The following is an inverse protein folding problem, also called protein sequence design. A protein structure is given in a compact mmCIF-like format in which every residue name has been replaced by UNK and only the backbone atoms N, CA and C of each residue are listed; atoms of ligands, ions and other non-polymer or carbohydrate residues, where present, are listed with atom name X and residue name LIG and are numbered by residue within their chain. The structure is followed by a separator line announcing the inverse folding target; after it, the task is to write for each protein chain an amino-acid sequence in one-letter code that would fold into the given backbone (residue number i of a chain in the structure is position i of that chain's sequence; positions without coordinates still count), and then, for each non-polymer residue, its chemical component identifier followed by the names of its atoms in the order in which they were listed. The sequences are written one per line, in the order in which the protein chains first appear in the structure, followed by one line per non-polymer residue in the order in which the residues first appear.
data_IF_538690128282
#
_entry.id   IF_538690128282
#
_cell.length_a   1.000
_cell.length_b   1.000
_cell.length_c   1.000
_cell.angle_alpha   90.00
_cell.angle_beta   90.00
_cell.angle_gamma   90.00
#
_symmetry.space_group_name_H-M   'P 1'
#
loop_
_entity.id
_entity.type
_entity.pdbx_description
1 polymer ?
#
# COMPACT_ATOMS: atom_id res chain seq x y z
N UNK A 1 -35.60 -3.60 17.97
CA UNK A 1 -35.83 -5.09 17.80
C UNK A 1 -36.11 -4.93 16.29
N UNK A 2 -35.24 -4.38 15.67
CA UNK A 2 -35.78 -4.24 13.54
C UNK A 2 -35.08 -5.82 13.17
N UNK A 3 -35.44 -6.85 13.03
CA UNK A 3 -34.92 -7.82 12.24
C UNK A 3 -34.47 -7.54 10.79
N UNK A 4 -33.70 -7.58 10.61
CA UNK A 4 -32.69 -7.18 8.92
C UNK A 4 -32.81 -8.85 8.62
N UNK A 5 -33.56 -8.95 7.91
CA UNK A 5 -33.54 -10.66 6.73
C UNK A 5 -32.25 -10.75 6.37
N UNK A 6 -31.72 -12.25 6.99
CA UNK A 6 -30.15 -12.32 5.95
C UNK A 6 -30.41 -12.70 5.01
N UNK A 7 -28.98 -12.52 4.32
CA UNK A 7 -28.95 -12.52 2.52
C UNK A 7 -29.63 -13.86 2.22
N UNK A 8 -30.57 -13.91 1.29
CA UNK A 8 -30.74 -15.20 0.43
C UNK A 8 -30.30 -15.46 -0.53
N UNK A 9 -29.32 -15.71 -0.86
CA UNK A 9 -28.62 -16.51 -2.08
C UNK A 9 -28.76 -15.42 -3.38
N UNK A 10 -27.69 -14.93 -3.82
CA UNK A 10 -27.30 -14.39 -4.95
C UNK A 10 -28.36 -14.79 -6.05
N UNK A 11 -29.68 -13.76 -6.24
CA UNK A 11 -30.68 -14.32 -7.38
C UNK A 11 -29.62 -14.21 -8.49
N UNK A 12 -29.18 -15.81 -9.16
CA UNK A 12 -28.97 -15.73 -10.15
C UNK A 12 -29.87 -14.91 -11.47
N UNK A 13 -29.59 -13.76 -11.65
CA UNK A 13 -30.31 -13.37 -12.84
C UNK A 13 -29.42 -13.16 -14.52
N UNK A 14 -30.46 -13.53 -15.60
CA UNK A 14 -29.74 -13.57 -16.75
C UNK A 14 -29.36 -11.61 -17.40
N UNK A 15 -28.31 -11.03 -17.37
CA UNK A 15 -27.82 -10.10 -17.77
C UNK A 15 -28.67 -9.27 -19.16
N UNK A 16 -29.48 -10.50 -19.76
CA UNK A 16 -30.26 -9.37 -21.18
C UNK A 16 -31.55 -9.70 -20.83
N UNK A 17 -32.29 -9.82 -20.02
CA UNK A 17 -33.47 -10.23 -19.54
C UNK A 17 -33.80 -9.70 -18.42
N UNK A 18 -33.10 -9.75 -17.59
CA UNK A 18 -33.25 -8.91 -16.27
C UNK A 18 -33.43 -9.95 -15.01
N UNK A 19 -34.06 -11.16 -15.60
CA UNK A 19 -35.18 -12.11 -14.95
C UNK A 19 -34.32 -13.35 -14.80
N UNK A 20 -34.56 -14.18 -13.77
CA UNK A 20 -34.41 -15.81 -13.31
C UNK A 20 -34.12 -16.60 -14.73
N UNK A 21 -32.98 -17.21 -14.78
CA UNK A 21 -32.47 -18.26 -15.91
C UNK A 21 -33.86 -19.28 -16.08
N UNK A 22 -34.00 -18.89 -17.42
CA UNK A 22 -34.80 -19.97 -18.23
C UNK A 22 -33.84 -20.69 -19.06
N UNK A 23 -33.99 -21.73 -18.78
CA UNK A 23 -32.68 -23.00 -20.27
C UNK A 23 -31.50 -22.33 -19.79
N UNK A 24 -30.55 -22.24 -18.70
CA UNK A 24 -29.67 -21.64 -18.62
C UNK A 24 -28.59 -22.07 -19.81
N UNK A 25 -27.45 -21.23 -19.93
CA UNK A 25 -26.43 -21.90 -21.08
C UNK A 25 -25.25 -21.02 -20.24
N UNK A 26 -24.32 -21.22 -19.89
CA UNK A 26 -22.80 -20.72 -19.98
C UNK A 26 -21.71 -21.04 -21.66
N UNK A 27 -21.31 -19.92 -21.64
CA UNK A 27 -19.94 -19.78 -22.47
C UNK A 27 -18.56 -20.45 -22.07
N UNK A 28 -18.25 -21.52 -22.40
CA UNK A 28 -16.91 -22.25 -21.78
C UNK A 28 -15.76 -20.81 -21.67
N UNK A 29 -15.97 -20.18 -22.31
CA UNK A 29 -14.29 -19.19 -22.62
C UNK A 29 -15.02 -18.03 -21.77
N UNK A 30 -15.86 -17.85 -20.93
CA UNK A 30 -15.65 -16.99 -19.85
C UNK A 30 -16.67 -17.03 -18.91
N UNK A 31 -17.26 -18.10 -18.87
CA UNK A 31 -17.60 -18.50 -17.30
C UNK A 31 -18.92 -17.94 -17.41
N UNK A 32 -19.72 -16.64 -18.37
CA UNK A 32 -21.31 -16.16 -18.25
C UNK A 32 -22.35 -17.20 -18.56
N UNK A 33 -23.41 -16.76 -17.96
CA UNK A 33 -24.48 -17.22 -18.36
C UNK A 33 -25.83 -16.68 -18.21
N UNK A 34 -26.39 -17.09 -19.16
CA UNK A 34 -27.86 -16.60 -20.14
C UNK A 34 -28.93 -17.56 -20.17
N UNK A 35 -30.11 -16.68 -20.25
CA UNK A 35 -30.75 -17.97 -20.84
C UNK A 35 -30.63 -18.26 -22.67
N UNK A 36 -31.25 -19.56 -23.39
CA UNK A 36 -30.63 -19.96 -24.48
C UNK A 36 -31.29 -18.88 -25.25
N UNK A 37 -32.51 -18.75 -25.04
CA UNK A 37 -33.73 -17.68 -26.08
C UNK A 37 -32.97 -16.09 -26.06
N UNK A 38 -32.33 -15.98 -24.90
CA UNK A 38 -31.73 -14.12 -25.01
C UNK A 38 -30.37 -14.49 -25.83
N UNK A 39 -29.53 -15.45 -25.43
CA UNK A 39 -28.05 -15.34 -26.30
C UNK A 39 -28.54 -15.74 -27.64
N UNK A 40 -29.42 -16.46 -28.22
CA UNK A 40 -29.85 -16.99 -29.90
C UNK A 40 -30.28 -15.85 -30.11
N UNK A 41 -31.36 -15.06 -29.58
CA UNK A 41 -31.92 -13.88 -29.97
C UNK A 41 -30.74 -12.77 -29.96
N UNK A 42 -29.65 -13.05 -29.43
CA UNK A 42 -28.92 -11.38 -29.42
C UNK A 42 -27.67 -12.03 -30.42
N UNK A 43 -27.23 -12.95 -30.55
CA UNK A 43 -27.02 -13.70 -31.98
C UNK A 43 -27.90 -13.08 -33.43
N UNK A 44 -29.11 -14.12 -33.09
CA UNK A 44 -29.28 -14.10 -34.38
C UNK A 44 -29.69 -12.55 -35.42
N UNK A 45 -29.15 -11.56 -34.99
CA UNK A 45 -29.36 -10.03 -35.22
C UNK A 45 -27.94 -9.73 -36.44
N UNK A 46 -26.75 -10.86 -35.91
CA UNK A 46 -25.54 -10.03 -36.64
C UNK A 46 -25.06 -11.00 -37.56
N UNK A 47 -25.36 -11.08 -38.69
CA UNK A 47 -23.87 -12.02 -39.48
C UNK A 47 -22.46 -11.97 -39.16
N UNK A 48 -22.36 -11.77 -37.89
CA UNK A 48 -20.90 -11.41 -37.35
C UNK A 48 -20.50 -12.93 -36.20
N UNK A 49 -19.32 -12.70 -36.20
CA UNK A 49 -18.42 -13.49 -34.84
C UNK A 49 -19.29 -13.30 -33.90
N UNK A 50 -19.72 -14.91 -33.21
CA UNK A 50 -20.51 -14.24 -32.12
C UNK A 50 -19.49 -13.92 -30.96
N UNK A 51 -20.13 -13.25 -29.64
CA UNK A 51 -19.70 -12.77 -28.83
C UNK A 51 -20.65 -12.76 -27.76
N UNK A 52 -19.63 -12.74 -26.16
CA UNK A 52 -20.10 -12.49 -25.21
C UNK A 52 -20.92 -11.22 -24.71
N UNK A 53 -22.39 -11.08 -24.49
CA UNK A 53 -22.97 -9.90 -24.44
C UNK A 53 -21.93 -9.36 -22.90
N UNK A 54 -21.59 -9.86 -22.48
CA UNK A 54 -21.40 -9.05 -21.10
C UNK A 54 -19.70 -8.79 -20.97
N UNK A 55 -18.27 -9.66 -21.56
CA UNK A 55 -17.58 -9.22 -21.78
C UNK A 55 -17.19 -9.47 -23.03
N UNK A 56 -17.35 -9.21 -23.85
CA UNK A 56 -17.54 -9.09 -25.56
C UNK A 56 -16.04 -10.12 -26.16
N UNK A 57 -16.06 -10.92 -25.47
CA UNK A 57 -15.09 -12.19 -25.96
C UNK A 57 -15.85 -13.36 -27.08
N UNK A 58 -15.23 -13.47 -27.91
CA UNK A 58 -15.58 -13.69 -29.46
C UNK A 58 -15.60 -15.27 -28.68
N UNK A 59 -16.66 -16.21 -29.20
CA UNK A 59 -17.10 -17.57 -29.07
C UNK A 59 -17.59 -18.14 -30.08
N UNK A 60 -16.71 -19.24 -30.15
CA UNK A 60 -16.74 -20.33 -31.31
C UNK A 60 -18.56 -20.81 -31.64
N UNK A 61 -19.16 -20.67 -32.54
CA UNK A 61 -20.47 -20.80 -32.72
C UNK A 61 -20.95 -22.55 -32.55
N UNK A 62 -21.59 -22.70 -31.38
CA UNK A 62 -21.97 -24.26 -30.83
C UNK A 62 -21.42 -24.67 -29.64
N UNK A 63 -20.57 -23.79 -29.20
CA UNK A 63 -19.60 -24.29 -27.60
C UNK A 63 -20.50 -23.93 -26.40
N UNK A 64 -21.94 -23.21 -26.69
CA UNK A 64 -22.47 -23.22 -25.63
C UNK A 64 -23.01 -24.16 -24.80
N UNK A 65 -23.30 -24.80 -24.02
CA UNK A 65 -23.56 -25.68 -23.11
C UNK A 65 -24.77 -25.35 -22.04
N UNK A 66 -25.49 -26.20 -22.13
CA UNK A 66 -26.76 -25.89 -20.73
C UNK A 66 -25.72 -26.24 -19.37
N UNK A 67 -25.98 -25.23 -19.07
CA UNK A 67 -25.57 -25.64 -17.23
C UNK A 67 -26.92 -25.92 -16.06
N UNK A 68 -26.42 -27.38 -16.33
CA UNK A 68 -27.64 -28.16 -14.99
C UNK A 68 -27.70 -27.52 -13.72
N UNK A 69 -26.77 -26.56 -13.37
CA UNK A 69 -26.31 -26.43 -12.10
C UNK A 69 -27.06 -25.06 -11.55
N UNK A 70 -27.90 -24.37 -12.56
CA UNK A 70 -28.77 -22.98 -12.46
C UNK A 70 -30.44 -23.32 -12.80
N UNK A 71 -30.57 -23.64 -11.07
CA UNK A 71 -32.04 -23.73 -11.32
C UNK A 71 -32.97 -22.98 -12.06
N UNK A 72 -33.96 -23.36 -13.37
CA UNK A 72 -34.70 -22.94 -14.27
C UNK A 72 -35.86 -22.46 -13.25
N UNK A 73 -36.11 -20.73 -13.33
CA UNK A 73 -37.11 -20.63 -12.84
C UNK A 73 -38.12 -20.33 -13.50
N UNK A 74 -39.03 -21.54 -13.46
CA UNK A 74 -40.33 -21.52 -14.25
C UNK A 74 -41.23 -23.10 -13.57
N UNK A 75 -42.66 -22.75 -12.76
CA UNK A 75 -43.48 -23.48 -12.88
C UNK A 75 -43.62 -24.76 -13.47
N UNK A 76 -43.58 -26.12 -12.18
CA UNK A 76 -44.54 -27.15 -12.36
C UNK A 76 -44.80 -27.65 -13.45
N UNK A 77 -43.79 -28.84 -14.00
CA UNK A 77 -44.16 -29.56 -14.61
C UNK A 77 -43.65 -30.52 -15.06
N UNK A 78 -43.92 -31.64 -14.20
CA UNK A 78 -43.37 -33.08 -14.56
C UNK A 78 -41.99 -34.06 -14.12
N UNK A 79 -42.06 -34.77 -12.93
CA UNK A 79 -40.74 -35.29 -13.24
C UNK A 79 -40.46 -36.26 -14.24
N UNK A 80 -40.00 -36.06 -14.94
CA UNK A 80 -38.72 -36.95 -15.77
C UNK A 80 -38.02 -37.83 -15.15
N UNK A 81 -38.48 -38.93 -15.21
CA UNK A 81 -37.19 -40.41 -14.82
C UNK A 81 -36.26 -40.06 -15.36
N UNK A 82 -35.13 -39.98 -14.74
CA UNK A 82 -33.73 -40.09 -15.23
C UNK A 82 -33.53 -41.18 -16.29
N UNK A 83 -32.97 -40.74 -17.26
CA UNK A 83 -32.09 -41.36 -18.75
C UNK A 83 -31.20 -41.93 -17.61
N UNK A 84 -31.34 -42.85 -17.01
CA UNK A 84 -30.05 -43.63 -16.68
C UNK A 84 -29.17 -44.59 -17.32
N UNK A 85 -27.66 -44.30 -17.67
CA UNK A 85 -27.03 -44.80 -18.32
C UNK A 85 -27.23 -47.03 -18.49
N UNK A 86 -27.02 -47.23 -19.59
CA UNK A 86 -27.85 -48.74 -20.00
C UNK A 86 -25.94 -49.24 -19.97
N UNK A 87 -25.94 -50.34 -19.80
CA UNK A 87 -24.73 -50.99 -19.84
C UNK A 87 -24.58 -51.83 -21.39
N UNK A 88 -23.79 -51.41 -22.52
CA UNK A 88 -23.60 -51.65 -23.30
C UNK A 88 -23.17 -53.12 -23.71
N UNK A 89 -23.06 -53.96 -22.99
CA UNK A 89 -23.09 -55.58 -23.60
C UNK A 89 -23.92 -56.03 -23.18
N UNK A 90 -24.89 -55.71 -22.22
CA UNK A 90 -26.48 -56.43 -21.49
C UNK A 90 -27.55 -55.65 -21.73
N UNK A 91 -27.60 -54.06 -22.22
CA UNK A 91 -28.53 -53.52 -22.23
C UNK A 91 -29.10 -53.14 -20.83
N UNK A 92 -28.79 -53.52 -20.14
CA UNK A 92 -29.37 -53.33 -18.47
C UNK A 92 -28.87 -52.13 -17.69
N UNK A 93 -29.98 -51.27 -17.41
CA UNK A 93 -29.74 -50.04 -16.35
C UNK A 93 -28.41 -50.74 -15.50
N UNK A 94 -27.77 -49.66 -15.43
CA UNK A 94 -26.09 -49.33 -14.71
C UNK A 94 -26.51 -48.54 -13.44
N UNK A 95 -26.94 -49.74 -12.16
CA UNK A 95 -27.64 -48.91 -11.09
C UNK A 95 -26.29 -49.55 -9.59
N UNK A 96 -25.12 -50.09 -10.40
CA UNK A 96 -24.17 -50.71 -9.31
C UNK A 96 -23.07 -49.76 -9.75
N UNK A 97 -22.36 -49.87 -8.84
CA UNK A 97 -21.32 -49.05 -8.57
C UNK A 97 -19.92 -50.22 -7.80
N UNK A 98 -18.83 -50.90 -8.78
CA UNK A 98 -17.54 -51.60 -8.89
C UNK A 98 -16.90 -51.15 -8.39
N UNK A 99 -16.35 -50.81 -6.59
CA UNK A 99 -15.20 -49.50 -6.19
C UNK A 99 -13.92 -50.43 -6.42
N UNK A 100 -13.67 -51.41 -7.03
CA UNK A 100 -11.96 -51.78 -7.23
C UNK A 100 -11.98 -51.33 -9.07
N UNK A 101 -12.78 -51.49 -9.93
CA UNK A 101 -13.01 -50.98 -10.84
C UNK A 101 -13.51 -49.35 -11.54
N UNK A 102 -13.42 -48.53 -10.53
CA UNK A 102 -13.91 -47.36 -10.28
C UNK A 102 -15.37 -47.26 -11.58
N UNK A 103 -16.28 -47.41 -11.31
CA UNK A 103 -17.07 -47.96 -12.52
C UNK A 103 -18.71 -48.50 -11.95
N UNK A 104 -19.75 -47.73 -13.23
CA UNK A 104 -20.98 -47.93 -12.30
C UNK A 104 -21.01 -49.13 -13.90
N UNK A 105 -21.43 -49.74 -12.81
CA UNK A 105 -21.59 -52.01 -13.39
C UNK A 105 -23.38 -51.86 -13.40
N UNK A 106 -24.15 -52.88 -14.22
CA UNK A 106 -25.37 -53.47 -14.72
C UNK A 106 -25.38 -54.84 -13.80
N UNK A 107 -26.17 -55.54 -13.18
CA UNK A 107 -26.42 -56.56 -12.33
C UNK A 107 -25.96 -57.80 -12.82
N UNK A 108 -26.09 -57.96 -14.37
CA UNK A 108 -25.77 -58.84 -15.01
C UNK A 108 -23.84 -58.92 -14.87
N UNK A 109 -23.32 -57.85 -15.34
CA UNK A 109 -21.93 -57.50 -14.97
C UNK A 109 -21.08 -57.87 -13.73
N UNK A 110 -21.92 -57.25 -12.81
CA UNK A 110 -21.88 -58.43 -11.36
C UNK A 110 -21.65 -59.68 -11.06
N UNK A 111 -22.69 -60.39 -11.53
CA UNK A 111 -22.78 -61.24 -11.71
C UNK A 111 -21.22 -62.25 -12.70
N UNK A 112 -21.31 -61.72 -13.32
CA UNK A 112 -19.89 -62.51 -14.17
C UNK A 112 -18.51 -62.58 -13.70
N UNK A 113 -17.90 -63.33 -14.20
CA UNK A 113 -16.72 -63.88 -13.80
C UNK A 113 -15.64 -62.30 -13.35
N UNK A 114 -15.83 -61.57 -14.01
CA UNK A 114 -14.81 -59.95 -14.12
C UNK A 114 -15.40 -59.27 -12.97
N UNK A 115 -16.53 -59.52 -12.19
CA UNK A 115 -16.62 -58.61 -11.10
C UNK A 115 -16.74 -59.38 -10.12
N UNK A 116 -17.04 -60.34 -10.24
CA UNK A 116 -17.25 -61.42 -8.97
C UNK A 116 -16.82 -62.07 -7.45
N UNK A 117 -15.49 -61.15 -7.75
CA UNK A 117 -14.43 -60.73 -6.24
C UNK A 117 -14.31 -59.23 -6.25
N UNK A 118 -15.32 -58.47 -6.89
CA UNK A 118 -14.93 -57.23 -6.59
C UNK A 118 -16.24 -56.34 -5.62
N UNK A 119 -16.06 -55.60 -4.85
CA UNK A 119 -16.88 -55.22 -3.91
C UNK A 119 -18.12 -53.82 -4.77
N UNK A 120 -19.05 -54.70 -4.57
CA UNK A 120 -20.16 -53.82 -5.64
C UNK A 120 -20.81 -53.53 -4.84
N UNK A 121 -21.11 -51.88 -4.77
CA UNK A 121 -22.51 -51.44 -4.41
C UNK A 121 -23.35 -50.46 -5.16
N UNK A 122 -25.07 -50.24 -4.43
CA UNK A 122 -25.60 -49.77 -5.20
C UNK A 122 -25.00 -48.26 -5.57
N UNK A 123 -25.30 -48.19 -6.86
CA UNK A 123 -24.96 -46.47 -7.53
C UNK A 123 -25.10 -45.19 -6.54
N UNK A 124 -26.37 -45.47 -6.30
CA UNK A 124 -26.90 -44.25 -4.83
C UNK A 124 -25.99 -44.19 -3.92
N UNK A 125 -25.84 -45.52 -2.75
CA UNK A 125 -24.79 -45.26 -1.81
C UNK A 125 -23.26 -44.81 -2.50
N UNK A 126 -22.63 -45.25 -2.98
CA UNK A 126 -21.88 -44.95 -3.99
C UNK A 126 -21.21 -43.27 -3.94
N UNK A 127 -22.46 -42.49 -4.62
CA UNK A 127 -22.41 -41.15 -4.72
C UNK A 127 -22.06 -40.59 -3.78
N UNK A 128 -23.14 -41.40 -2.61
CA UNK A 128 -23.72 -40.52 -1.02
C UNK A 128 -21.72 -40.18 -0.57
N UNK A 129 -21.32 -41.53 -0.86
CA UNK A 129 -19.68 -41.63 0.00
C UNK A 129 -19.30 -40.38 -0.90
N UNK A 130 -18.85 -40.30 -2.22
CA UNK A 130 -17.78 -39.83 -2.87
C UNK A 130 -18.53 -38.43 -2.92
N UNK A 131 -19.85 -37.90 -2.69
CA UNK A 131 -20.61 -36.67 -2.37
C UNK A 131 -19.88 -36.34 -0.55
N UNK A 132 -19.54 -36.97 -0.01
CA UNK A 132 -19.28 -36.87 1.66
C UNK A 132 -17.88 -36.47 1.16
N UNK A 133 -17.25 -37.42 0.77
CA UNK A 133 -16.02 -37.23 0.69
C UNK A 133 -15.57 -35.75 0.31
N UNK A 134 -15.67 -35.49 -0.85
CA UNK A 134 -15.66 -34.01 -1.35
C UNK A 134 -15.97 -33.11 -0.60
N UNK A 135 -17.24 -33.24 0.19
CA UNK A 135 -17.47 -31.97 1.17
C UNK A 135 -16.95 -31.87 2.06
N UNK A 136 -16.10 -32.83 2.77
CA UNK A 136 -15.11 -33.01 3.78
C UNK A 136 -13.31 -32.57 3.29
N UNK A 137 -13.25 -32.67 1.99
CA UNK A 137 -12.22 -32.35 1.57
C UNK A 137 -12.17 -30.84 1.26
N UNK A 138 -13.51 -30.21 0.61
CA UNK A 138 -13.69 -28.77 1.03
C UNK A 138 -13.61 -28.19 1.42
N UNK A 139 -14.30 -28.47 2.42
CA UNK A 139 -14.17 -27.74 3.89
C UNK A 139 -13.14 -27.58 4.81
N UNK A 140 -12.57 -28.89 4.80
CA UNK A 140 -11.06 -28.63 5.08
C UNK A 140 -10.16 -27.80 4.06
N UNK A 141 -10.33 -27.93 3.48
CA UNK A 141 -9.65 -26.86 2.47
C UNK A 141 -9.79 -25.38 2.52
N UNK A 142 -10.88 -25.04 2.74
CA UNK A 142 -11.15 -23.76 2.97
C UNK A 142 -10.95 -23.90 4.45
N UNK A 143 -11.21 -24.33 5.44
CA UNK A 143 -10.57 -24.36 6.56
C UNK A 143 -9.21 -23.64 6.87
N UNK A 144 -8.39 -24.20 6.27
CA UNK A 144 -6.69 -24.23 6.62
C UNK A 144 -6.63 -22.69 5.38
N UNK A 145 -7.25 -22.98 4.44
CA UNK A 145 -6.80 -21.41 3.68
C UNK A 145 -6.80 -20.08 4.40
N UNK A 146 -8.25 -19.94 5.07
CA UNK A 146 -9.22 -19.14 5.71
C UNK A 146 -8.33 -18.91 7.17
N UNK A 147 -7.74 -20.03 7.91
CA UNK A 147 -6.44 -19.97 9.09
C UNK A 147 -5.25 -19.10 8.46
N UNK A 148 -4.68 -19.53 7.41
CA UNK A 148 -3.29 -18.77 6.81
C UNK A 148 -3.48 -17.71 6.40
N UNK A 149 -4.65 -17.30 5.75
CA UNK A 149 -5.12 -16.21 5.46
C UNK A 149 -5.08 -15.09 6.50
N UNK A 150 -5.33 -15.50 7.99
CA UNK A 150 -5.75 -14.83 9.27
C UNK A 150 -4.26 -14.67 9.82
N UNK A 151 -3.57 -15.71 9.78
CA UNK A 151 -2.05 -15.47 10.48
C UNK A 151 -1.37 -14.63 9.85
N UNK A 152 -1.63 -14.49 8.43
CA UNK A 152 -1.00 -13.67 7.32
C UNK A 152 -1.26 -12.07 7.66
N UNK A 153 -2.41 -11.70 7.67
CA UNK A 153 -2.98 -10.61 8.29
C UNK A 153 -2.53 -9.91 9.24
N UNK A 154 -2.69 -10.71 10.34
CA UNK A 154 -2.12 -10.72 11.68
C UNK A 154 -0.74 -10.19 12.03
N UNK A 155 0.16 -11.36 11.27
CA UNK A 155 1.72 -10.64 11.44
C UNK A 155 2.01 -9.56 9.98
N UNK A 156 1.08 -9.29 9.16
CA UNK A 156 1.50 -8.47 8.64
C UNK A 156 0.87 -6.63 8.81
N UNK A 157 -0.33 -6.82 9.70
CA UNK A 157 -0.72 -5.65 10.60
C UNK A 157 0.61 -5.19 11.57
N UNK A 158 0.96 -6.62 12.65
CA UNK A 158 1.95 -6.08 13.28
C UNK A 158 3.25 -5.54 12.85
N UNK A 159 3.43 -6.15 11.28
CA UNK A 159 4.40 -4.83 10.96
C UNK A 159 4.35 -3.81 10.58
N UNK A 160 3.19 -3.22 10.08
CA UNK A 160 2.36 -1.92 9.58
C UNK A 160 2.80 -1.16 11.04
N UNK A 161 2.33 -1.33 12.25
CA UNK A 161 2.19 -1.34 13.62
C UNK A 161 4.10 -0.86 13.84
N UNK A 162 5.13 -1.50 13.40
CA UNK A 162 6.36 -1.45 14.05
C UNK A 162 6.96 -0.17 13.44
N UNK A 163 6.71 -0.51 11.62
CA UNK A 163 7.05 0.61 11.10
C UNK A 163 6.27 2.08 11.21
N UNK A 164 5.36 1.86 11.41
CA UNK A 164 4.48 2.89 12.61
C UNK A 164 5.29 3.98 13.13
N UNK A 165 5.45 3.16 14.50
CA UNK A 165 6.10 3.47 15.50
C UNK A 165 7.66 4.20 15.76
N UNK A 166 8.51 3.57 14.36
CA UNK A 166 9.61 4.06 13.64
C UNK A 166 9.45 5.08 13.39
N UNK A 167 8.39 5.55 12.29
CA UNK A 167 8.43 6.58 11.58
C UNK A 167 8.06 7.89 12.46
N UNK A 168 7.57 7.39 13.79
CA UNK A 168 6.71 8.43 14.60
C UNK A 168 8.25 8.85 15.69
N UNK A 169 8.68 7.49 15.89
CA UNK A 169 10.18 8.53 16.72
C UNK A 169 11.47 8.76 16.02
N UNK A 170 11.46 9.01 14.48
CA UNK A 170 12.21 9.37 13.59
C UNK A 170 11.68 10.89 13.49
N UNK A 171 10.54 11.29 13.59
CA UNK A 171 10.08 12.88 13.47
C UNK A 171 10.17 13.39 15.08
N UNK A 172 9.55 12.69 16.30
CA UNK A 172 10.44 13.41 17.13
C UNK A 172 11.74 13.46 17.61
N UNK A 173 12.75 12.57 16.98
CA UNK A 173 14.40 13.09 17.17
C UNK A 173 14.21 14.23 16.67
N UNK A 174 13.85 14.03 14.77
CA UNK A 174 13.65 15.44 14.40
C UNK A 174 13.53 16.68 14.82
N UNK A 175 12.29 16.75 15.63
CA UNK A 175 11.65 17.98 16.09
C UNK A 175 12.56 18.06 17.38
N UNK A 176 13.44 17.24 17.73
CA UNK A 176 14.25 17.82 19.25
C UNK A 176 15.41 18.34 19.06
N UNK A 177 16.25 17.52 17.69
CA UNK A 177 17.07 18.37 16.78
C UNK A 177 16.68 19.66 16.20
N UNK A 178 16.02 19.68 15.82
CA UNK A 178 15.88 21.54 15.33
C UNK A 178 15.10 22.33 16.49
N UNK A 179 14.37 21.95 17.79
CA UNK A 179 14.58 22.42 18.87
C UNK A 179 15.82 22.77 19.20
N UNK A 180 16.71 21.99 19.47
CA UNK A 180 18.33 22.20 19.93
C UNK A 180 19.17 23.09 19.11
N UNK A 181 18.91 23.27 17.94
CA UNK A 181 19.53 23.98 16.85
C UNK A 181 18.71 25.51 16.84
N UNK A 182 17.88 25.64 16.81
CA UNK A 182 17.29 26.74 16.96
C UNK A 182 17.69 27.62 18.55
N UNK A 183 17.88 27.07 19.68
CA UNK A 183 18.36 27.26 20.81
C UNK A 183 19.91 27.55 20.97
N UNK A 184 20.72 26.96 20.28
CA UNK A 184 22.25 27.33 19.59
C UNK A 184 22.27 28.23 19.03
N UNK A 185 21.16 28.67 17.94
CA UNK A 185 21.06 30.11 16.75
C UNK A 185 20.48 31.16 17.91
N UNK A 186 19.73 31.19 18.76
CA UNK A 186 19.31 32.25 19.51
C UNK A 186 20.44 32.52 20.63
N UNK A 187 20.98 31.70 20.86
CA UNK A 187 22.10 31.65 21.78
C UNK A 187 23.50 32.99 20.96
N UNK A 188 23.43 32.26 19.93
CA UNK A 188 24.56 32.76 18.94
C UNK A 188 23.97 34.26 18.50
N UNK A 189 23.02 34.39 18.11
CA UNK A 189 22.42 35.74 17.95
C UNK A 189 22.39 36.70 19.04
N UNK A 190 21.83 36.30 20.26
CA UNK A 190 22.10 36.97 21.54
C UNK A 190 23.53 37.45 21.79
N UNK A 191 24.65 36.67 21.67
CA UNK A 191 25.90 36.92 22.19
C UNK A 191 26.49 38.18 20.41
N UNK A 192 25.86 37.82 19.53
CA UNK A 192 26.16 38.47 18.42
C UNK A 192 25.70 40.46 18.78
N UNK A 193 24.24 40.11 19.49
CA UNK A 193 23.58 41.54 19.19
C UNK A 193 24.62 42.10 20.75
N UNK A 194 24.65 41.50 22.22
CA UNK A 194 25.69 42.07 22.38
C UNK A 194 27.14 42.86 22.47
N UNK A 195 28.08 41.97 21.77
CA UNK A 195 28.65 42.53 21.15
C UNK A 195 28.78 43.84 20.23
N UNK A 196 28.12 43.27 19.36
CA UNK A 196 27.27 44.81 18.46
C UNK A 196 26.88 46.01 19.12
N UNK A 197 26.50 45.80 20.59
CA UNK A 197 26.09 47.06 21.32
C UNK A 197 27.22 47.20 22.45
N UNK A 198 28.09 46.47 22.32
CA UNK A 198 29.42 46.78 23.07
C UNK A 198 30.27 47.91 22.16
N UNK A 199 30.74 47.36 21.24
CA UNK A 199 31.22 48.22 19.93
C UNK A 199 30.67 49.48 19.42
N UNK A 200 29.20 49.44 19.09
CA UNK A 200 28.57 50.79 19.44
C UNK A 200 28.34 51.63 20.89
N UNK A 201 28.93 51.33 21.62
CA UNK A 201 29.53 51.87 22.86
C UNK A 201 30.97 52.86 22.84
N UNK A 202 31.40 52.00 22.58
CA UNK A 202 32.86 52.23 22.04
C UNK A 202 33.15 53.32 20.93
N UNK A 203 32.47 53.08 19.77
CA UNK A 203 32.45 54.13 18.78
C UNK A 203 31.65 55.34 19.20
N UNK A 204 30.66 55.02 19.87
CA UNK A 204 30.04 56.38 20.54
C UNK A 204 31.15 57.39 21.48
N UNK A 205 31.86 56.87 22.76
CA UNK A 205 32.39 57.32 23.25
C UNK A 205 33.84 57.80 22.32
N UNK A 206 34.24 56.70 21.03
CA UNK A 206 35.44 57.69 20.83
C UNK A 206 35.02 58.82 19.54
N UNK A 207 34.03 58.73 19.29
CA UNK A 207 33.03 59.93 18.49
C UNK A 207 33.19 61.12 19.63
N UNK A 208 32.88 61.03 20.82
CA UNK A 208 32.63 62.37 21.83
C UNK A 208 34.06 62.39 22.16
N UNK A 209 35.04 61.84 22.35
CA UNK A 209 36.44 62.24 22.64
C UNK A 209 36.90 62.89 21.70
N UNK A 210 36.76 62.76 20.04
CA UNK A 210 37.26 63.53 18.72
C UNK A 210 36.50 64.60 19.25
N UNK A 211 35.06 64.83 19.34
CA UNK A 211 34.57 66.25 19.07
C UNK A 211 35.21 67.09 20.22
N UNK A 212 35.39 66.28 21.81
CA UNK A 212 36.15 67.36 22.70
C UNK A 212 37.72 68.17 22.33
N UNK A 213 38.21 67.02 21.58
CA UNK A 213 39.52 67.74 21.25
C UNK A 213 39.23 68.27 19.80
N UNK A 214 38.36 68.37 19.29
CA UNK A 214 38.21 69.53 18.01
C UNK A 214 37.69 70.45 18.70
N UNK A 215 36.82 70.12 19.54
CA UNK A 215 36.11 71.86 20.40
C UNK A 215 37.30 72.45 20.85
N UNK A 216 38.23 71.91 21.54
CA UNK A 216 39.57 72.80 22.53
C UNK A 216 40.44 72.82 21.11
N UNK A 217 40.72 72.56 19.76
CA UNK A 217 41.55 73.01 19.08
C UNK A 217 41.10 74.20 18.64
N UNK A 218 39.80 74.27 19.11
CA UNK A 218 39.18 75.72 18.77
C UNK A 218 39.08 76.68 19.17
N UNK A 219 39.73 76.47 20.36
CA UNK A 219 39.91 77.36 21.41
C UNK A 219 41.42 78.42 21.14
N UNK A 220 41.43 79.52 21.65
CA UNK A 220 42.23 80.42 21.32
C UNK A 220 43.74 80.28 21.77
N UNK A 221 45.25 80.68 21.24
CA UNK A 221 46.30 79.93 21.25
C UNK A 221 46.35 79.93 22.98
N UNK A 222 46.00 81.07 23.34
CA UNK A 222 46.27 81.45 24.70
C UNK A 222 45.83 80.73 26.00
N UNK A 223 44.47 79.55 25.31
CA UNK A 223 44.31 78.82 26.43
C UNK A 223 44.76 77.49 26.20
N UNK A 224 45.07 77.21 25.36
CA UNK A 224 45.68 75.73 24.74
C UNK A 224 47.02 75.59 25.27
N UNK A 225 48.16 76.75 25.51
CA UNK A 225 49.32 76.55 26.37
C UNK A 225 49.65 76.65 27.46
N UNK A 226 48.20 76.34 28.21
CA UNK A 226 48.51 76.66 29.91
C UNK A 226 47.56 75.09 30.51
N UNK A 227 48.82 74.51 29.67
CA UNK A 227 49.09 72.80 30.51
C UNK A 227 49.81 72.86 31.48
N UNK A 228 49.01 72.31 32.58
CA UNK A 228 49.38 72.47 33.94
C UNK A 228 50.80 71.82 33.63
N UNK A 229 52.45 71.89 34.41
CA UNK A 229 52.97 70.62 34.45
C UNK A 229 52.75 69.90 35.71
N UNK A 230 52.10 68.56 35.58
CA UNK A 230 51.31 67.77 36.03
C UNK A 230 51.34 66.67 36.03
N UNK A 231 51.11 66.00 34.17
CA UNK A 231 50.73 65.00 34.22
C UNK A 231 52.53 64.28 33.62
N UNK A 232 53.30 63.05 34.45
CA UNK A 232 54.16 62.73 35.07
C UNK A 232 53.87 61.65 34.08
N UNK A 233 55.03 61.26 32.86
CA UNK A 233 55.33 60.49 32.12
C UNK A 233 54.63 59.30 32.45
N UNK A 234 54.36 59.13 33.37
CA UNK A 234 53.04 57.59 34.01
C UNK A 234 52.01 57.35 32.78
N UNK A 235 51.30 58.52 32.69
CA UNK A 235 49.89 57.96 31.84
C UNK A 235 49.80 57.59 30.94
N UNK A 236 50.97 58.36 29.65
CA UNK A 236 51.14 57.76 28.45
C UNK A 236 51.21 55.98 28.37
N UNK A 237 51.72 55.47 29.72
CA UNK A 237 52.03 53.88 29.08
C UNK A 237 50.50 53.10 29.39
N UNK A 238 50.00 53.97 30.01
CA UNK A 238 48.49 53.11 30.63
C UNK A 238 47.90 52.73 28.36
N UNK A 239 48.00 53.86 27.96
CA UNK A 239 46.96 54.22 26.98
C UNK A 239 47.60 52.79 25.85
N UNK A 240 49.30 52.39 25.71
CA UNK A 240 49.65 51.32 25.28
C UNK A 240 49.68 49.98 25.84
N UNK A 241 48.80 49.45 26.34
CA UNK A 241 48.79 48.26 27.23
C UNK A 241 47.67 47.84 27.27
N UNK A 242 46.38 48.38 26.41
CA UNK A 242 44.89 48.15 26.32
C UNK A 242 44.56 47.42 25.01
N UNK A 243 45.56 47.81 24.16
CA UNK A 243 45.60 47.48 22.83
C UNK A 243 45.99 46.43 22.23
N UNK A 244 46.62 45.28 23.31
CA UNK A 244 47.49 44.25 22.80
C UNK A 244 48.12 43.99 21.46
N UNK A 245 48.36 44.85 20.95
CA UNK A 245 48.78 44.56 19.42
C UNK A 245 50.47 45.33 19.21
N UNK A 246 51.47 44.14 19.86
CA UNK A 246 52.81 44.89 19.25
C UNK A 246 53.25 45.05 18.44
N UNK A 247 53.40 46.20 18.05
CA UNK A 247 53.52 47.80 17.17
C UNK A 247 55.57 47.10 16.68
N UNK A 248 55.57 46.23 15.79
CA UNK A 248 56.42 45.73 15.38
C UNK A 248 56.91 46.95 14.53
N UNK A 249 57.65 47.50 15.17
CA UNK A 249 58.33 48.47 13.67
C UNK A 249 58.96 48.23 12.71
N UNK A 250 57.87 47.83 11.22
CA UNK A 250 58.25 47.30 10.21
C UNK A 250 59.39 48.19 9.77
N UNK A 251 61.23 48.22 9.55
CA UNK A 251 62.16 48.76 8.83
C UNK A 251 61.49 49.46 7.78
N UNK A 252 61.46 50.75 7.00
CA UNK A 252 61.39 51.31 6.06
C UNK A 252 61.86 50.57 4.66
N UNK A 253 60.89 50.09 3.59
CA UNK A 253 62.16 49.18 2.57
C UNK A 253 62.85 50.01 1.85
N UNK A 254 63.87 49.18 1.75
CA UNK A 254 65.24 49.61 0.79
C UNK A 254 64.94 50.17 -0.40
N UNK A 255 65.16 51.52 -0.82
CA UNK A 255 64.72 51.48 -1.95
C UNK A 255 65.74 50.96 -3.06
N UNK A 256 65.22 50.38 -4.29
CA UNK A 256 65.40 49.28 -5.31
C UNK A 256 67.08 50.12 -5.82
N UNK A 257 68.26 49.71 -5.85
CA UNK A 257 69.26 50.16 -6.71
C UNK A 257 68.90 49.72 -7.99
N UNK A 258 69.08 51.71 -9.12
CA UNK A 258 69.51 51.26 -10.47
C UNK A 258 70.57 50.54 -10.24
N UNK A 259 70.49 49.46 -11.27
CA UNK A 259 71.68 48.82 -11.91
C UNK A 259 71.48 50.11 -13.43
N UNK A 260 73.32 50.60 -13.45
CA UNK A 260 73.48 51.44 -14.76
C UNK A 260 73.65 50.38 -15.67
#
# INVERSE_FOLDING_TARGET
MELHPSPRHEEATCSICLDYFTDPVIIPECGHNFCRSCLTQYWGKSQGEASCPQCRKTVEQGSIRRNLQLPSGGKEGKEGEGKGRVCEKHQELLKLFCKKDESPICVVCDRSKEHKSHEVIPLEEAFQEYKTRCLILAHSSLLSTSLLQKQTGAEREKMVAEFRRLRQFLEEQEKLLLAQMAEVEKEIAAKREEHLARLSRELSSLDSLIREMEEKLQEPESELLQVRPGLDARGWSVLLQTTGRRITYLSPPTPPKKLL
#
